data_IF_492441019207
#
_entry.id   IF_492441019207
#
_cell.length_a   1.000
_cell.length_b   1.000
_cell.length_c   1.000
_cell.angle_alpha   90.00
_cell.angle_beta   90.00
_cell.angle_gamma   90.00
#
_symmetry.space_group_name_H-M   'P 1'
#
loop_
_entity.id
_entity.type
_entity.pdbx_description
1 polymer ?
#
# COMPACT_ATOMS: atom_id res chain seq x y z
N UNK A 1 13.97 -19.37 2.29
CA UNK A 1 13.87 -17.94 3.07
C UNK A 1 13.23 -17.30 1.62
N UNK A 2 12.31 -16.45 1.89
CA UNK A 2 10.89 -15.46 1.35
C UNK A 2 11.93 -14.34 1.52
N UNK A 3 12.38 -14.02 -0.06
CA UNK A 3 13.25 -12.40 -0.11
C UNK A 3 12.24 -11.25 0.02
N UNK A 4 11.21 -10.98 0.31
CA UNK A 4 10.53 -10.34 0.48
C UNK A 4 10.38 -10.01 1.86
N UNK A 5 9.91 -11.03 2.84
CA UNK A 5 10.04 -10.90 4.42
C UNK A 5 11.31 -10.50 5.10
N UNK A 6 12.38 -11.12 4.04
CA UNK A 6 13.83 -10.76 4.65
C UNK A 6 13.82 -9.40 4.31
N UNK A 7 13.21 -8.82 3.38
CA UNK A 7 13.52 -7.37 2.50
C UNK A 7 12.49 -6.22 3.79
N UNK A 8 11.58 -6.53 3.89
CA UNK A 8 10.26 -5.95 4.54
C UNK A 8 10.99 -5.48 6.05
N UNK A 9 11.48 -7.11 6.78
CA UNK A 9 12.07 -7.06 8.13
C UNK A 9 13.44 -6.62 8.21
N UNK A 10 14.03 -5.93 6.78
CA UNK A 10 15.36 -5.40 7.30
C UNK A 10 14.82 -4.17 6.76
N UNK A 11 14.25 -3.61 6.43
CA UNK A 11 13.67 -2.34 5.99
C UNK A 11 13.09 -2.01 7.45
N UNK A 12 12.56 -2.19 8.22
CA UNK A 12 11.55 -2.35 9.05
C UNK A 12 12.72 -1.66 10.42
N UNK A 13 13.49 -2.72 10.29
CA UNK A 13 14.67 -2.47 11.28
C UNK A 13 16.09 -1.74 11.26
N UNK A 14 16.14 -1.25 10.35
CA UNK A 14 16.48 -0.11 10.18
C UNK A 14 16.18 1.56 10.01
N UNK A 15 15.26 1.37 10.28
CA UNK A 15 13.95 2.36 11.33
C UNK A 15 14.15 3.15 12.52
N UNK A 16 14.62 4.09 12.98
CA UNK A 16 14.15 4.61 13.99
C UNK A 16 12.77 3.85 15.27
N UNK A 17 13.45 3.18 16.15
CA UNK A 17 12.13 2.56 16.97
C UNK A 17 11.05 3.57 16.92
N UNK A 18 10.92 5.05 17.18
CA UNK A 18 9.91 5.45 16.96
C UNK A 18 9.02 5.69 15.64
N UNK A 19 9.51 5.45 14.64
CA UNK A 19 9.30 5.60 13.51
C UNK A 19 8.81 4.26 12.77
N UNK A 20 9.51 3.44 13.55
CA UNK A 20 9.09 2.08 13.01
C UNK A 20 7.63 1.14 13.86
N UNK A 21 7.76 1.91 14.86
CA UNK A 21 6.19 1.73 15.83
C UNK A 21 5.03 2.24 14.57
N UNK A 22 5.34 3.47 14.49
CA UNK A 22 3.91 4.26 13.78
C UNK A 22 4.03 3.63 12.14
N UNK A 23 4.87 3.21 11.31
CA UNK A 23 4.83 2.28 10.21
C UNK A 23 4.95 1.14 10.43
N UNK A 24 4.90 0.46 11.53
CA UNK A 24 3.94 -0.75 11.82
C UNK A 24 2.51 -0.67 11.96
N UNK A 25 2.33 0.24 12.69
CA UNK A 25 1.14 0.74 12.69
C UNK A 25 0.15 0.53 11.39
N UNK A 26 0.79 1.41 10.44
CA UNK A 26 0.08 1.76 9.27
C UNK A 26 0.14 0.29 8.70
N UNK A 27 1.11 -0.37 8.46
CA UNK A 27 0.90 -1.86 7.62
C UNK A 27 0.32 -2.76 8.37
N UNK A 28 0.33 -2.87 10.13
CA UNK A 28 -0.98 -3.78 10.15
C UNK A 28 -2.08 -3.57 9.65
N UNK A 29 -2.52 -2.08 9.38
CA UNK A 29 -3.93 -1.75 9.03
C UNK A 29 -3.62 -2.09 7.30
N UNK A 30 -2.82 -1.88 6.82
CA UNK A 30 -3.16 -1.70 5.45
C UNK A 30 -2.99 -3.38 5.29
N UNK A 31 -2.48 -4.94 6.03
CA UNK A 31 -2.56 -5.86 6.16
C UNK A 31 -4.26 -6.59 6.36
N UNK A 32 -4.59 -5.67 7.87
CA UNK A 32 -6.00 -6.47 7.54
C UNK A 32 -7.17 -5.50 6.95
N UNK A 33 -6.77 -4.35 6.26
CA UNK A 33 -8.20 -3.71 5.46
C UNK A 33 -8.32 -3.91 3.94
N UNK A 34 -6.74 -4.42 3.99
CA UNK A 34 -6.40 -4.41 1.74
C UNK A 34 -7.83 -5.57 1.49
N UNK A 35 -7.46 -6.89 1.82
CA UNK A 35 -8.54 -7.81 1.73
C UNK A 35 -9.80 -6.96 1.62
N UNK A 36 -10.68 -6.01 2.51
CA UNK A 36 -12.10 -5.67 2.85
C UNK A 36 -12.05 -4.75 1.05
N UNK A 37 -11.38 -3.97 1.00
CA UNK A 37 -11.72 -2.87 0.33
C UNK A 37 -10.57 -3.41 -1.21
N UNK A 38 -10.18 -4.01 -1.58
CA UNK A 38 -9.88 -4.36 -2.76
C UNK A 38 -10.56 -5.05 -4.06
N UNK A 39 -10.57 -4.34 -4.84
CA UNK A 39 -11.89 -4.89 -6.08
C UNK A 39 -11.25 -4.83 -6.92
N UNK A 40 -11.19 -6.05 -7.56
CA UNK A 40 -11.01 -6.35 -9.18
C UNK A 40 -11.37 -5.65 -10.01
N UNK A 41 -12.34 -4.51 -10.17
CA UNK A 41 -13.55 -4.07 -10.67
C UNK A 41 -13.42 -2.64 -11.36
N UNK A 42 -13.15 -1.93 -10.06
CA UNK A 42 -13.10 -0.71 -9.47
C UNK A 42 -11.98 -0.24 -10.27
N UNK A 43 -12.03 0.96 -11.14
CA UNK A 43 -10.79 1.08 -11.74
C UNK A 43 -10.01 1.78 -10.53
N UNK A 44 -8.74 1.27 -10.62
CA UNK A 44 -7.06 1.63 -9.43
C UNK A 44 -7.91 2.11 -8.14
N UNK A 45 -8.51 0.94 -7.37
CA UNK A 45 -8.41 0.99 -6.13
C UNK A 45 -7.20 1.45 -5.45
N UNK A 46 -7.35 2.62 -4.35
CA UNK A 46 -6.08 2.80 -4.04
C UNK A 46 -6.52 3.23 -2.56
N UNK A 47 -5.57 2.42 -1.50
CA UNK A 47 -6.30 2.53 -0.21
C UNK A 47 -5.02 3.61 0.23
N UNK A 48 -5.68 4.64 0.90
CA UNK A 48 -4.95 5.36 1.46
C UNK A 48 -5.07 5.34 3.37
N UNK A 49 -4.15 4.92 4.26
CA UNK A 49 -3.93 4.56 5.26
C UNK A 49 -3.75 5.46 6.14
N UNK A 50 -3.48 5.92 7.12
CA UNK A 50 -3.04 7.14 7.66
C UNK A 50 -2.71 7.00 9.77
N UNK A 51 -2.12 7.30 10.30
CA UNK A 51 -2.35 7.17 11.76
C UNK A 51 -3.68 8.53 11.83
N UNK A 52 -4.01 7.75 13.35
CA UNK A 52 -5.35 8.39 13.48
C UNK A 52 -5.12 9.13 14.97
N UNK A 53 -5.61 10.73 15.79
CA UNK A 53 -4.22 10.98 16.35
C UNK A 53 -4.55 10.69 17.92
N UNK A 54 -5.32 9.16 17.94
CA UNK A 54 -5.43 8.33 19.56
C UNK A 54 -4.10 7.29 19.01
N UNK A 55 -2.98 7.00 18.67
CA UNK A 55 -2.14 6.00 18.15
C UNK A 55 -2.80 4.90 17.03
N UNK A 56 -4.18 5.02 16.53
CA UNK A 56 -5.16 4.15 15.61
C UNK A 56 -3.86 4.12 14.34
N UNK A 57 -4.52 3.87 13.32
CA UNK A 57 -4.30 3.69 12.12
C UNK A 57 -6.18 3.95 11.39
N UNK A 58 -5.79 4.89 9.93
CA UNK A 58 -7.45 4.84 9.94
C UNK A 58 -7.47 4.91 8.20
N UNK A 59 -8.27 4.12 7.53
CA UNK A 59 -7.63 3.52 6.01
C UNK A 59 -9.50 4.64 5.42
N UNK A 60 -8.61 5.20 4.69
CA UNK A 60 -9.69 6.23 3.46
C UNK A 60 -9.70 5.24 2.06
N UNK A 61 -10.82 5.42 1.12
CA UNK A 61 -10.75 5.16 -0.24
C UNK A 61 -10.12 6.57 -1.03
N UNK A 62 -9.21 6.12 -1.40
CA UNK A 62 -8.51 7.78 -2.67
C UNK A 62 -8.88 7.21 -4.15
N UNK A 63 -10.09 8.42 -4.82
CA UNK A 63 -9.69 8.05 -6.12
C UNK A 63 -8.95 8.77 -6.74
N UNK A 64 -9.31 8.87 -8.71
CA UNK A 64 -8.32 9.11 -9.62
C UNK A 64 -8.14 10.47 -9.26
N UNK A 65 -9.15 11.30 -8.81
CA UNK A 65 -9.98 12.35 -8.88
C UNK A 65 -9.33 13.45 -7.35
N UNK A 66 -9.09 12.49 -6.68
CA UNK A 66 -8.33 13.06 -5.24
C UNK A 66 -7.20 13.10 -5.84
N UNK A 67 -6.19 12.41 -6.18
CA UNK A 67 -4.66 11.69 -6.77
C UNK A 67 -4.21 12.84 -8.23
N UNK A 68 -5.42 13.28 -9.16
CA UNK A 68 -5.08 14.37 -9.90
C UNK A 68 -4.67 15.81 -9.15
N UNK A 69 -4.99 16.14 -7.96
CA UNK A 69 -4.30 17.00 -7.24
C UNK A 69 -3.12 17.42 -6.82
N UNK A 70 -2.43 16.31 -7.19
CA UNK A 70 -0.56 16.05 -7.28
C UNK A 70 -0.18 15.52 -8.30
N UNK A 71 -0.38 15.69 -9.61
CA UNK A 71 -0.37 15.82 -10.72
C UNK A 71 -1.26 14.88 -11.85
N UNK A 72 -0.55 14.48 -12.93
CA UNK A 72 -1.26 14.13 -13.86
C UNK A 72 -0.96 12.37 -13.86
N UNK A 73 -1.89 11.85 -14.57
CA UNK A 73 -1.75 10.44 -14.65
C UNK A 73 -0.15 9.84 -15.02
N UNK A 74 0.45 10.26 -16.42
CA UNK A 74 2.01 10.28 -16.52
C UNK A 74 2.77 9.86 -15.29
N UNK A 75 2.46 11.34 -14.76
CA UNK A 75 3.10 11.59 -13.29
C UNK A 75 3.28 10.51 -12.39
N UNK A 76 2.45 9.21 -12.58
CA UNK A 76 2.25 8.48 -11.23
C UNK A 76 3.51 7.98 -10.40
N UNK A 77 4.85 8.64 -10.57
CA UNK A 77 5.64 8.87 -9.57
C UNK A 77 5.62 10.00 -8.49
N UNK A 78 4.84 11.25 -8.89
CA UNK A 78 4.47 12.17 -8.03
C UNK A 78 3.63 11.67 -7.06
N UNK A 79 2.90 11.17 -7.46
CA UNK A 79 1.37 10.45 -6.60
C UNK A 79 2.12 9.55 -5.41
N UNK A 80 3.04 8.57 -5.93
CA UNK A 80 3.47 7.91 -4.85
C UNK A 80 4.47 8.44 -3.70
N UNK A 81 4.74 9.38 -4.35
CA UNK A 81 6.05 10.37 -3.03
C UNK A 81 4.88 11.30 -2.49
N UNK A 82 4.34 11.92 -3.16
CA UNK A 82 3.91 13.12 -3.02
C UNK A 82 2.23 12.57 -1.84
N UNK A 83 1.37 12.47 -2.34
CA UNK A 83 0.70 11.66 -1.61
C UNK A 83 0.26 11.88 -0.15
N UNK A 84 1.19 10.16 -0.16
CA UNK A 84 1.34 10.18 1.45
C UNK A 84 2.08 10.91 2.21
N UNK A 85 3.43 11.74 1.55
CA UNK A 85 3.80 12.87 2.16
C UNK A 85 3.49 13.30 2.39
N UNK A 86 2.14 14.16 2.12
CA UNK A 86 1.18 15.59 2.29
C UNK A 86 0.78 14.79 3.29
N UNK A 87 0.04 13.41 3.41
CA UNK A 87 -0.54 13.20 4.74
C UNK A 87 -0.06 12.61 5.65
N UNK A 88 1.13 12.19 5.35
CA UNK A 88 1.90 11.99 6.89
C UNK A 88 2.58 13.77 7.58
N UNK A 89 2.41 14.49 6.86
CA UNK A 89 2.76 16.29 7.51
C UNK A 89 1.51 16.44 8.12
N UNK A 90 0.23 15.89 7.86
CA UNK A 90 -0.81 16.14 8.54
C UNK A 90 -1.33 15.11 10.05
N UNK A 91 -1.06 13.72 9.37
CA UNK A 91 -1.24 12.73 10.66
C UNK A 91 0.46 12.02 11.16
N UNK A 92 1.43 12.75 10.52
CA UNK A 92 2.57 12.07 11.09
C UNK A 92 3.23 10.93 10.30
N UNK A 93 2.26 9.81 10.24
CA UNK A 93 2.62 8.71 9.32
C UNK A 93 1.28 8.75 8.18
N UNK A 94 1.54 7.87 6.89
CA UNK A 94 0.55 7.53 6.28
C UNK A 94 1.18 6.95 4.96
N UNK A 95 0.09 5.59 3.90
CA UNK A 95 0.61 5.07 3.10
C UNK A 95 -0.20 4.89 2.00
N UNK A 96 0.49 5.25 1.02
CA UNK A 96 -0.36 4.87 -0.39
C UNK A 96 -0.26 3.41 -0.73
N UNK A 97 -1.33 2.78 -0.76
CA UNK A 97 -1.74 1.30 -1.40
C UNK A 97 -2.06 1.17 -3.06
N UNK A 98 -1.27 0.51 -3.30
CA UNK A 98 -1.64 0.78 -4.78
C UNK A 98 -1.38 -0.91 -5.31
N UNK A 99 -1.74 -1.31 -6.65
CA UNK A 99 -1.78 -2.73 -7.23
C UNK A 99 -0.73 -2.76 -8.63
N UNK A 100 0.41 -3.49 -8.85
CA UNK A 100 1.41 -3.79 -9.68
C UNK A 100 1.12 -3.53 -11.32
N UNK A 101 -0.61 -3.44 -11.09
CA UNK A 101 -0.73 -3.17 -12.89
C UNK A 101 -1.56 -1.95 -12.98
N UNK A 102 -1.17 -1.58 -11.80
CA UNK A 102 -1.87 0.26 -11.96
C UNK A 102 -1.22 1.11 -13.01
N UNK A 103 -0.30 1.14 -13.57
CA UNK A 103 0.42 1.83 -15.01
C UNK A 103 -0.41 1.09 -16.88
N UNK A 104 -0.52 -0.03 -16.18
CA UNK A 104 -1.78 -0.83 -17.28
C UNK A 104 -2.93 -0.27 -17.12
N UNK A 105 -3.68 -0.14 -16.12
CA UNK A 105 -4.94 0.81 -16.05
C UNK A 105 -5.28 1.78 -16.18
N UNK A 106 -3.75 2.74 -16.03
CA UNK A 106 -3.83 3.86 -16.01
C UNK A 106 -3.88 4.00 -17.58
N UNK A 107 -2.97 3.12 -18.75
CA UNK A 107 -2.88 3.34 -19.92
C UNK A 107 -4.03 2.76 -20.86
N UNK A 108 -5.15 1.85 -20.03
CA UNK A 108 -5.45 1.46 -20.40
C UNK A 108 -5.25 0.07 -21.60
N UNK A 109 -3.76 -0.32 -21.26
CA UNK A 109 -3.04 -1.60 -21.64
C UNK A 109 -3.90 -3.00 -21.21
N UNK A 110 -4.87 -3.12 -21.85
CA UNK A 110 -5.17 -4.82 -21.94
C UNK A 110 -4.72 -5.63 -22.96
N UNK A 111 -4.65 -7.68 -22.91
CA UNK A 111 -4.41 -7.74 -23.55
C UNK A 111 -5.83 -7.62 -24.76
N UNK A 112 -5.24 -7.10 -26.19
CA UNK A 112 -6.23 -7.02 -27.19
C UNK A 112 -7.14 -5.85 -27.60
N UNK A 113 -6.94 -4.85 -26.41
CA UNK A 113 -7.56 -3.65 -26.83
C UNK A 113 -8.87 -3.52 -25.72
N UNK A 114 -9.15 -4.93 -24.78
CA UNK A 114 -10.05 -5.02 -24.04
C UNK A 114 -9.79 -4.49 -22.51
N UNK A 115 -10.85 -3.87 -21.81
CA UNK A 115 -11.16 -3.35 -20.32
C UNK A 115 -10.84 -4.74 -19.22
N UNK A 116 -10.21 -5.99 -19.82
CA UNK A 116 -10.11 -6.93 -18.96
C UNK A 116 -8.55 -7.37 -18.42
N UNK A 117 -7.98 -6.03 -17.92
CA UNK A 117 -6.74 -6.27 -17.67
C UNK A 117 -6.55 -7.50 -16.18
N UNK A 118 -5.33 -7.77 -16.43
CA UNK A 118 -5.05 -9.12 -15.78
C UNK A 118 -5.04 -8.33 -14.54
N UNK A 119 -5.51 -9.15 -13.38
CA UNK A 119 -5.41 -9.16 -11.94
C UNK A 119 -4.24 -8.82 -11.80
N UNK A 120 -4.18 -7.77 -10.28
CA UNK A 120 -3.13 -7.69 -9.52
C UNK A 120 -2.72 -8.39 -8.63
N UNK A 121 -0.97 -9.04 -8.54
CA UNK A 121 -0.69 -9.90 -8.12
C UNK A 121 0.05 -9.93 -6.50
N UNK A 122 0.41 -8.50 -6.14
CA UNK A 122 0.70 -7.71 -5.20
C UNK A 122 0.67 -6.22 -5.27
N UNK A 123 0.21 -6.24 -4.05
CA UNK A 123 -0.04 -4.66 -3.49
C UNK A 123 1.75 -4.03 -3.22
N UNK A 124 1.57 -2.75 -3.88
CA UNK A 124 2.52 -1.67 -3.28
C UNK A 124 2.64 -0.85 -2.09
N UNK A 125 3.09 -0.54 -1.45
CA UNK A 125 2.55 0.32 0.00
C UNK A 125 3.99 0.85 0.35
N UNK A 126 3.40 2.00 -0.28
CA UNK A 126 4.19 3.73 -0.34
C UNK A 126 4.25 3.99 1.08
N UNK A 127 4.88 4.34 2.00
CA UNK A 127 4.79 4.72 3.54
C UNK A 127 5.56 6.27 3.66
N UNK A 128 5.25 6.96 4.00
CA UNK A 128 5.53 8.28 4.80
C UNK A 128 5.69 8.57 5.65
N UNK A 129 6.81 9.34 6.60
CA UNK A 129 6.68 9.83 8.09
C UNK A 129 7.16 10.69 8.03
N UNK A 130 6.88 11.69 8.94
CA UNK A 130 7.10 12.97 9.14
C UNK A 130 8.54 13.38 9.16
N UNK A 131 8.94 12.34 9.54
CA UNK A 131 10.51 12.30 9.91
C UNK A 131 11.40 11.82 8.95
N UNK A 132 10.76 11.45 8.35
CA UNK A 132 11.91 10.68 7.12
C UNK A 132 12.07 11.80 5.86
N UNK A 133 13.02 11.54 5.84
CA UNK A 133 13.29 12.41 4.16
C UNK A 133 13.23 11.72 3.15
N UNK A 134 13.48 10.38 2.95
CA UNK A 134 12.51 9.67 1.67
C UNK A 134 11.78 8.48 2.36
N UNK A 135 10.64 8.15 1.66
CA UNK A 135 9.46 7.35 2.00
C UNK A 135 9.80 5.78 1.51
N UNK A 136 9.48 4.75 2.80
CA UNK A 136 9.59 3.79 2.11
C UNK A 136 8.39 2.84 1.59
N UNK A 137 9.23 1.87 0.96
CA UNK A 137 8.43 1.03 0.32
C UNK A 137 8.02 -0.84 0.60
N UNK A 138 6.82 -1.17 0.26
CA UNK A 138 6.65 -2.37 0.83
C UNK A 138 5.89 -2.97 -0.23
N UNK A 139 6.37 -4.02 -0.41
CA UNK A 139 5.04 -5.04 -1.22
C UNK A 139 4.93 -6.62 -0.84
N UNK A 140 3.35 -6.29 -1.01
CA UNK A 140 2.52 -7.40 -0.21
C UNK A 140 2.29 -8.45 -1.02
N UNK A 141 2.53 -9.59 -1.54
CA UNK A 141 2.01 -10.49 -2.68
C UNK A 141 0.56 -10.89 -2.03
N UNK A 142 -0.27 -11.39 -3.31
CA UNK A 142 -1.55 -11.94 -2.22
C UNK A 142 -2.07 -12.77 -3.42
N UNK A 143 -2.59 -14.04 -3.28
CA UNK A 143 -3.41 -14.56 -3.89
C UNK A 143 -5.23 -14.12 -3.78
N UNK A 144 -6.10 -14.69 -5.24
CA UNK A 144 -7.23 -14.65 -4.77
C UNK A 144 -7.66 -15.95 -4.75
N UNK A 145 -8.80 -16.10 -4.08
CA UNK A 145 -9.70 -17.23 -3.30
C UNK A 145 -11.04 -17.28 -3.47
N UNK A 146 -11.84 -17.93 -4.43
CA UNK A 146 -12.97 -17.88 -4.60
C UNK A 146 -13.22 -17.49 -6.17
N UNK A 147 -14.13 -18.39 -6.92
CA UNK A 147 -14.49 -18.48 -8.06
C UNK A 147 -15.57 -17.16 -8.41
N UNK A 148 -16.90 -17.09 -7.46
CA UNK A 148 -17.30 -16.22 -7.45
C UNK A 148 -17.77 -14.84 -6.85
N UNK A 149 -17.15 -14.61 -5.99
CA UNK A 149 -16.59 -14.00 -4.69
C UNK A 149 -15.42 -13.70 -4.77
N UNK A 150 -14.56 -13.48 -5.78
CA UNK A 150 -12.96 -13.66 -5.12
C UNK A 150 -12.72 -12.63 -4.23
N UNK A 151 -12.13 -13.13 -2.96
CA UNK A 151 -11.53 -12.26 -2.31
C UNK A 151 -9.85 -12.70 -1.97
N UNK A 152 -9.17 -11.00 -1.61
CA UNK A 152 -7.67 -10.89 -1.82
C UNK A 152 -7.22 -11.79 -0.55
N UNK A 153 -6.09 -12.69 -0.39
CA UNK A 153 -5.59 -13.40 0.46
C UNK A 153 -4.27 -12.98 0.40
N UNK A 154 -3.66 -12.17 1.54
CA UNK A 154 -1.84 -12.10 1.80
C UNK A 154 -1.56 -13.02 2.30
N UNK A 155 -0.13 -13.41 1.99
CA UNK A 155 0.46 -14.16 2.36
C UNK A 155 0.71 -14.29 4.03
N UNK A 156 1.21 -15.72 4.57
CA UNK A 156 1.10 -15.41 6.44
C UNK A 156 2.03 -15.13 6.70
N UNK A 157 3.01 -14.76 5.76
CA UNK A 157 4.60 -14.55 5.99
C UNK A 157 4.67 -12.60 6.31
N UNK A 158 3.60 -12.02 5.77
CA UNK A 158 3.22 -10.80 5.92
C UNK A 158 3.14 -10.04 7.22
N UNK A 159 2.12 -10.89 7.80
CA UNK A 159 1.46 -10.96 9.37
C UNK A 159 3.00 -11.36 10.06
N UNK A 160 3.38 -12.32 10.27
CA UNK A 160 4.56 -13.10 11.08
C UNK A 160 5.73 -11.98 10.62
N UNK A 161 6.14 -11.13 9.65
CA UNK A 161 7.66 -10.29 9.53
C UNK A 161 6.75 -8.84 10.07
N UNK A 162 5.56 -8.83 10.11
CA UNK A 162 5.66 -7.22 11.01
C UNK A 162 5.43 -7.60 12.62
N UNK A 163 5.00 -8.58 12.83
CA UNK A 163 5.23 -9.28 14.19
C UNK A 163 6.34 -9.19 14.61
N UNK A 164 7.44 -9.82 14.14
CA UNK A 164 8.92 -10.25 14.25
C UNK A 164 9.43 -8.50 14.37
N UNK A 165 9.33 -7.61 13.15
CA UNK A 165 9.82 -6.71 13.34
C UNK A 165 9.18 -5.85 14.85
N UNK A 166 8.31 -5.87 15.10
CA UNK A 166 7.60 -5.41 16.35
C UNK A 166 8.63 -5.94 17.69
N UNK A 167 8.79 -6.96 17.46
CA UNK A 167 9.78 -7.48 18.72
C UNK A 167 10.82 -7.84 18.89
N UNK A 168 11.57 -6.85 17.56
CA UNK A 168 13.42 -6.71 17.63
C UNK A 168 13.87 -5.11 17.16
#
# INVERSE_FOLDING_TARGET
MNQAAAYTLRELRALDPAVRADVLCVLDRVARDLPVHWSRRAGIPQLMVFLDGDGGARTERTGLRELARHGYLDEFHRWVGGVPAEKAREHGCAALVYGDRIHARINQVGPFGSARFVPDTRAHVRVAHRDLRLGTSFSFPFDTEGRFFPRLVLHDWVSETLDRARRE
#
